data_IF_109792986205
#
_entry.id   IF_109792986205
#
_cell.length_a   1.000
_cell.length_b   1.000
_cell.length_c   1.000
_cell.angle_alpha   90.00
_cell.angle_beta   90.00
_cell.angle_gamma   90.00
#
_symmetry.space_group_name_H-M   'P 1'
#
loop_
_entity.id
_entity.type
_entity.pdbx_description
1 polymer ?
#
# COMPACT_ATOMS: atom_id res chain seq x y z
N UNK A 1 -2.85 -7.37 -19.89
CA UNK A 1 -2.89 -6.66 -18.96
C UNK A 1 -2.59 -5.22 -19.43
N UNK A 2 -3.30 -3.89 -20.14
CA UNK A 2 -2.28 -3.01 -20.65
C UNK A 2 -2.00 -2.47 -19.08
N UNK A 3 -0.96 -1.89 -18.94
CA UNK A 3 0.02 -1.66 -17.76
C UNK A 3 0.35 0.10 -18.08
N UNK A 4 -0.01 1.43 -17.74
CA UNK A 4 0.40 2.60 -18.55
C UNK A 4 1.34 2.59 -17.18
N UNK A 5 2.71 2.86 -16.94
CA UNK A 5 3.28 3.59 -16.32
C UNK A 5 3.53 5.21 -16.21
N UNK A 6 3.96 5.63 -14.93
CA UNK A 6 3.18 7.31 -14.88
C UNK A 6 5.05 7.84 -15.00
N UNK A 7 5.37 8.59 -15.49
CA UNK A 7 6.60 9.49 -15.50
C UNK A 7 6.81 10.33 -13.83
N UNK A 8 7.95 10.41 -13.51
CA UNK A 8 8.44 11.58 -12.40
C UNK A 8 6.94 12.48 -12.75
N UNK A 9 7.20 13.03 -13.76
CA UNK A 9 6.25 14.36 -14.24
C UNK A 9 4.51 14.24 -13.73
N UNK A 10 4.31 12.88 -14.12
CA UNK A 10 2.56 12.91 -14.12
C UNK A 10 2.41 12.34 -12.72
N UNK A 11 3.64 11.89 -12.26
CA UNK A 11 3.36 11.85 -10.54
C UNK A 11 3.10 13.22 -9.88
N UNK A 12 3.99 13.86 -10.27
CA UNK A 12 4.05 15.33 -9.35
C UNK A 12 2.41 16.28 -9.63
N UNK A 13 1.93 15.62 -10.49
CA UNK A 13 0.61 16.11 -11.33
C UNK A 13 -1.00 15.67 -10.58
N UNK A 14 -0.47 14.61 -9.54
CA UNK A 14 -1.56 14.25 -8.72
C UNK A 14 -1.61 15.09 -7.38
N UNK A 15 -2.55 14.73 -7.15
CA UNK A 15 -2.86 15.72 -5.50
C UNK A 15 -1.89 15.08 -3.95
N UNK A 16 -2.04 16.14 -3.45
CA UNK A 16 -0.37 15.99 -2.55
C UNK A 16 -0.71 14.80 -1.87
N UNK A 17 -1.68 14.07 -1.21
CA UNK A 17 -1.73 13.03 -0.52
C UNK A 17 -1.31 11.83 -1.42
N UNK A 18 -2.56 11.53 -2.41
CA UNK A 18 -1.81 10.71 -3.56
C UNK A 18 0.03 10.52 -3.82
N UNK A 19 -0.12 11.93 -3.80
CA UNK A 19 1.83 11.63 -4.11
C UNK A 19 2.20 11.00 -3.52
N UNK A 20 2.24 11.18 -1.84
CA UNK A 20 2.54 10.68 -0.65
C UNK A 20 2.46 9.31 -0.67
N UNK A 21 1.25 8.99 -0.50
CA UNK A 21 0.50 7.59 -0.87
C UNK A 21 1.39 7.04 -1.56
N UNK A 22 1.38 7.15 -3.31
CA UNK A 22 2.47 6.64 -4.34
C UNK A 22 3.88 6.22 -4.06
N UNK A 23 4.47 7.18 -3.52
CA UNK A 23 5.64 7.50 -3.46
C UNK A 23 6.78 6.76 -2.32
N UNK A 24 5.80 6.80 -0.95
CA UNK A 24 6.35 6.86 -0.11
C UNK A 24 6.63 5.10 0.68
N UNK A 25 8.06 5.25 1.18
CA UNK A 25 8.38 4.37 1.47
C UNK A 25 8.57 3.79 2.95
N UNK A 26 7.60 4.59 3.44
CA UNK A 26 7.27 4.49 4.98
C UNK A 26 5.84 3.27 5.09
N UNK A 27 5.02 3.00 6.07
CA UNK A 27 4.34 1.92 6.72
C UNK A 27 2.84 2.88 5.76
N UNK A 28 2.76 2.14 4.04
CA UNK A 28 1.08 2.76 4.01
C UNK A 28 -0.27 3.03 4.91
N UNK A 29 -0.45 2.01 5.66
CA UNK A 29 -1.03 1.49 6.72
C UNK A 29 -0.92 2.75 7.63
N UNK A 30 0.01 3.72 8.10
CA UNK A 30 0.02 4.91 8.90
C UNK A 30 -0.19 5.62 8.63
N UNK A 31 -0.10 5.94 7.01
CA UNK A 31 0.00 7.54 6.07
C UNK A 31 -1.81 7.35 5.94
N UNK A 32 -2.40 5.99 5.37
CA UNK A 32 -3.55 5.94 5.23
C UNK A 32 -4.90 6.57 6.67
N UNK A 33 -3.94 5.74 7.83
CA UNK A 33 -4.77 6.36 8.90
C UNK A 33 -4.86 7.79 9.13
N UNK A 34 -3.83 8.48 8.69
CA UNK A 34 -4.03 10.37 8.42
C UNK A 34 -4.92 10.50 7.07
N UNK A 35 -4.75 9.97 6.50
CA UNK A 35 -5.08 10.31 5.28
C UNK A 35 -7.12 10.69 4.88
N UNK A 36 -7.85 8.87 5.57
CA UNK A 36 -8.81 8.59 5.90
C UNK A 36 -8.91 8.98 6.91
N UNK A 37 -8.24 9.70 7.85
CA UNK A 37 -9.36 10.11 9.27
C UNK A 37 -9.77 9.11 9.83
N UNK A 38 -9.32 7.44 9.80
CA UNK A 38 -9.99 6.38 9.73
C UNK A 38 -8.74 5.39 10.36
N UNK A 39 -9.29 4.38 11.27
CA UNK A 39 -8.63 3.13 11.78
C UNK A 39 -8.39 2.36 10.64
N UNK A 40 -7.37 2.52 9.75
CA UNK A 40 -7.28 0.94 9.20
C UNK A 40 -6.81 -0.70 9.42
N UNK A 41 -7.76 -1.24 9.38
CA UNK A 41 -8.31 -2.84 9.35
C UNK A 41 -7.44 -3.39 7.97
N UNK A 42 -7.35 -4.80 8.51
CA UNK A 42 -6.58 -5.67 7.78
C UNK A 42 -7.81 -6.46 7.10
N UNK A 43 -8.34 -6.96 5.53
CA UNK A 43 -9.32 -8.19 5.82
C UNK A 43 -8.27 -8.80 4.72
N UNK A 44 -8.26 -9.94 5.29
CA UNK A 44 -7.23 -11.22 4.30
C UNK A 44 -8.23 -11.79 3.31
N UNK A 45 -7.98 -11.76 2.18
CA UNK A 45 -8.83 -12.69 1.01
C UNK A 45 -8.23 -14.04 0.99
N UNK A 46 -7.01 -13.76 0.44
CA UNK A 46 -6.04 -15.07 0.98
C UNK A 46 -4.64 -15.11 1.18
N UNK A 47 -3.65 -16.37 1.57
CA UNK A 47 -3.17 -16.86 1.87
C UNK A 47 -2.53 -18.06 1.51
N UNK A 48 -1.65 -18.34 0.74
CA UNK A 48 -1.32 -19.85 0.44
C UNK A 48 0.54 -19.97 0.56
N UNK A 49 1.26 -21.12 0.47
CA UNK A 49 2.28 -20.86 0.28
C UNK A 49 2.76 -22.23 -0.14
N UNK A 50 3.33 -21.61 -1.40
CA UNK A 50 2.93 -22.43 -2.75
C UNK A 50 4.64 -23.19 -2.84
N UNK A 51 4.90 -24.13 -2.63
CA UNK A 51 6.72 -25.25 -2.52
C UNK A 51 7.58 -24.24 -3.40
N UNK A 52 6.95 -24.20 -4.53
CA UNK A 52 7.36 -24.22 -6.41
C UNK A 52 6.85 -23.12 -7.22
N UNK A 53 6.69 -22.24 -6.41
CA UNK A 53 5.21 -21.42 -7.36
C UNK A 53 6.23 -20.71 -8.72
N UNK A 54 6.17 -21.42 -9.85
CA UNK A 54 6.35 -20.12 -10.74
C UNK A 54 6.17 -19.02 -10.38
N UNK A 55 7.15 -17.51 -10.48
CA UNK A 55 6.84 -16.74 -10.31
C UNK A 55 6.32 -15.76 -11.20
N UNK A 56 4.61 -15.10 -11.24
CA UNK A 56 3.92 -14.98 -12.05
C UNK A 56 4.29 -13.79 -12.98
N UNK A 57 4.45 -13.68 -14.05
CA UNK A 57 5.47 -13.28 -15.20
C UNK A 57 5.37 -11.36 -14.57
N UNK A 58 4.30 -11.25 -14.29
CA UNK A 58 3.82 -9.88 -13.39
C UNK A 58 5.21 -9.58 -12.08
N UNK A 59 5.26 -10.32 -11.30
CA UNK A 59 5.91 -11.34 -10.24
C UNK A 59 7.60 -11.33 -10.20
N UNK A 60 7.77 -11.47 -11.46
CA UNK A 60 9.05 -12.29 -11.95
C UNK A 60 10.42 -11.27 -11.06
N UNK A 61 10.54 -10.54 -9.97
CA UNK A 61 11.52 -10.12 -9.49
C UNK A 61 11.96 -10.71 -8.52
N UNK A 62 11.22 -11.80 -7.92
CA UNK A 62 11.47 -13.02 -7.22
C UNK A 62 12.20 -14.17 -7.94
N UNK A 63 12.91 -14.77 -6.98
CA UNK A 63 13.56 -16.00 -7.57
C UNK A 63 13.32 -17.25 -7.53
N UNK A 64 13.11 -18.21 -7.67
CA UNK A 64 12.89 -19.80 -6.93
C UNK A 64 12.82 -19.84 -5.80
N UNK A 65 12.02 -20.41 -5.40
CA UNK A 65 11.92 -21.07 -3.53
C UNK A 65 10.14 -21.35 -3.43
N UNK A 66 10.40 -21.79 -1.60
CA UNK A 66 9.02 -21.61 -1.31
C UNK A 66 8.14 -20.48 -1.31
N UNK A 67 7.17 -19.88 -1.60
CA UNK A 67 6.13 -18.22 -1.68
C UNK A 67 5.32 -18.30 -1.58
N UNK A 68 4.93 -17.45 0.21
CA UNK A 68 3.59 -16.82 0.68
C UNK A 68 3.34 -16.02 -0.75
N UNK A 69 2.12 -16.20 -1.22
CA UNK A 69 1.40 -15.31 -1.42
C UNK A 69 0.09 -14.78 -1.14
N UNK A 70 -0.36 -13.71 -0.86
CA UNK A 70 -1.13 -12.82 0.47
C UNK A 70 -1.78 -11.73 -0.49
N UNK A 71 -2.86 -11.90 -0.26
CA UNK A 71 -3.81 -10.56 -1.11
C UNK A 71 -4.66 -10.02 0.13
N UNK A 72 -5.04 -9.27 0.32
CA UNK A 72 -5.36 -8.50 1.46
C UNK A 72 -6.31 -7.12 1.26
N UNK A 73 -7.26 -6.70 1.71
CA UNK A 73 -8.17 -5.26 1.87
C UNK A 73 -7.89 -4.24 2.82
N UNK A 74 -7.02 -3.08 2.51
CA UNK A 74 -7.00 -2.39 3.80
C UNK A 74 -8.13 -1.45 3.72
N UNK A 75 -9.17 -1.54 4.65
CA UNK A 75 -10.57 -0.96 4.92
C UNK A 75 -10.32 -0.40 6.13
N UNK A 76 -11.07 0.89 6.30
CA UNK A 76 -11.37 1.73 7.46
C UNK A 76 -12.19 0.80 8.10
N UNK A 77 -12.23 1.04 9.99
CA UNK A 77 -12.75 -0.06 10.28
C UNK A 77 -13.81 0.55 10.52
N UNK A 78 -14.27 2.16 10.99
CA UNK A 78 -15.60 2.78 11.12
C UNK A 78 -16.00 3.35 9.86
N UNK A 79 -15.48 3.74 8.86
CA UNK A 79 -16.27 3.63 7.46
C UNK A 79 -16.56 2.63 6.52
N UNK A 80 -15.96 1.55 7.10
CA UNK A 80 -16.59 0.15 6.11
C UNK A 80 -15.66 0.19 4.77
N UNK A 81 -15.00 1.47 4.58
CA UNK A 81 -14.91 1.76 2.77
C UNK A 81 -13.26 1.04 2.72
N UNK A 82 -13.38 0.30 1.31
CA UNK A 82 -11.92 0.12 1.17
C UNK A 82 -11.26 1.31 0.11
N UNK A 83 -10.15 1.08 0.90
CA UNK A 83 -8.57 1.94 0.25
C UNK A 83 -8.10 1.81 -0.54
N UNK A 84 -7.03 0.38 -0.23
CA UNK A 84 -6.32 -0.65 -0.86
C UNK A 84 -5.89 -1.46 -1.03
N UNK A 85 -6.56 -1.96 -1.86
CA UNK A 85 -6.00 -3.50 -2.51
C UNK A 85 -4.65 -4.20 -2.66
N UNK A 86 -3.89 -5.31 -1.80
CA UNK A 86 -2.68 -5.23 -1.81
C UNK A 86 -2.53 -6.48 -2.10
N UNK A 87 -1.41 -6.74 -3.07
CA UNK A 87 -1.03 -8.54 -3.85
C UNK A 87 0.46 -8.33 -3.33
N UNK A 88 0.80 -9.49 -2.62
CA UNK A 88 2.19 -9.92 -1.70
C UNK A 88 2.36 -10.87 -1.88
N UNK A 89 3.76 -10.87 -2.12
CA UNK A 89 4.56 -12.48 -2.72
C UNK A 89 5.94 -12.18 -1.87
N UNK A 90 6.33 -13.51 -1.06
CA UNK A 90 7.18 -13.22 -0.22
C UNK A 90 8.08 -14.74 -0.67
N UNK A 91 9.34 -14.40 -0.35
CA UNK A 91 10.21 -16.21 -0.83
C UNK A 91 10.78 -16.44 0.73
N UNK A 92 9.77 -17.47 1.16
CA UNK A 92 9.88 -17.67 2.46
C UNK A 92 11.48 -18.15 3.09
N UNK A 93 12.35 -18.36 2.04
CA UNK A 93 13.68 -18.50 2.61
C UNK A 93 14.52 -17.70 2.85
N UNK A 94 13.99 -16.15 2.37
CA UNK A 94 14.25 -15.32 2.50
C UNK A 94 14.36 -13.77 3.42
N UNK A 95 13.18 -14.31 4.27
CA UNK A 95 12.95 -14.02 5.36
C UNK A 95 12.97 -14.38 6.77
N UNK A 96 12.79 -14.14 7.91
CA UNK A 96 13.06 -14.56 8.95
C UNK A 96 12.33 -15.45 9.57
N UNK A 97 11.72 -16.67 9.95
CA UNK A 97 11.07 -17.67 10.04
C UNK A 97 9.95 -16.88 11.10
N UNK A 98 9.73 -15.83 12.18
CA UNK A 98 8.83 -15.66 12.88
C UNK A 98 8.10 -14.32 12.25
N UNK A 99 8.48 -13.81 10.74
CA UNK A 99 7.69 -12.77 9.91
C UNK A 99 6.56 -13.81 9.67
N UNK A 100 7.01 -14.58 8.74
CA UNK A 100 5.69 -15.82 8.51
C UNK A 100 4.90 -16.35 9.52
N UNK A 101 5.28 -16.57 10.30
CA UNK A 101 5.03 -17.79 11.41
C UNK A 101 3.73 -15.85 12.06
N UNK A 102 4.23 -14.97 12.63
CA UNK A 102 3.28 -13.55 12.58
C UNK A 102 2.36 -13.54 11.30
N UNK A 103 2.81 -13.97 9.91
CA UNK A 103 1.61 -13.60 8.80
C UNK A 103 0.55 -14.39 8.87
N UNK A 104 1.16 -15.63 9.33
CA UNK A 104 -0.43 -16.69 9.19
C UNK A 104 -0.99 -16.77 10.67
N UNK A 105 -0.76 -16.38 11.82
CA UNK A 105 -1.08 -15.83 12.85
C UNK A 105 -1.93 -14.82 13.26
N UNK A 106 -1.69 -13.20 12.41
CA UNK A 106 -2.41 -12.43 12.46
C UNK A 106 -2.48 -11.61 11.62
N UNK A 107 -3.82 -10.52 11.44
CA UNK A 107 -3.82 -9.67 10.41
C UNK A 107 -2.97 -8.62 10.50
N UNK A 108 -1.94 -8.40 11.00
CA UNK A 108 -1.18 -6.96 10.94
C UNK A 108 -0.64 -6.55 9.76
N UNK A 109 -0.24 -5.26 9.32
CA UNK A 109 0.18 -5.11 8.22
C UNK A 109 1.70 -5.49 7.85
N UNK A 110 2.19 -5.93 6.67
CA UNK A 110 3.25 -7.05 6.54
C UNK A 110 4.53 -5.40 7.13
N UNK A 111 4.12 -4.69 6.70
CA UNK A 111 5.39 -3.35 7.24
C UNK A 111 5.46 -2.88 8.54
N UNK A 112 4.32 -3.03 9.36
CA UNK A 112 4.45 -3.26 10.87
C UNK A 112 5.28 -4.45 11.28
N UNK A 113 4.69 -5.36 10.70
CA UNK A 113 5.25 -7.01 11.26
C UNK A 113 7.11 -6.75 11.10
N UNK A 114 7.27 -6.24 9.79
CA UNK A 114 8.59 -5.86 9.65
C UNK A 114 9.65 -4.90 11.13
N UNK A 115 9.13 -3.88 11.41
CA UNK A 115 9.18 -2.72 12.14
C UNK A 115 9.40 -3.77 13.63
N UNK A 116 8.17 -4.33 13.93
CA UNK A 116 7.80 -4.93 15.14
C UNK A 116 9.01 -6.15 15.36
N UNK A 117 9.54 -7.13 14.11
CA UNK A 117 10.64 -7.66 13.99
C UNK A 117 12.05 -7.60 14.05
N UNK A 118 12.27 -6.05 14.52
CA UNK A 118 13.48 -5.13 14.06
C UNK A 118 13.91 -5.81 12.52
N UNK A 119 13.62 -6.00 11.96
CA UNK A 119 14.03 -6.81 10.67
C UNK A 119 15.19 -5.59 9.78
N UNK A 120 15.99 -5.64 9.36
CA UNK A 120 16.93 -4.48 8.76
C UNK A 120 16.36 -4.48 7.03
N UNK A 121 15.47 -3.83 6.59
CA UNK A 121 15.67 -3.69 5.17
C UNK A 121 15.55 -2.81 4.80
N UNK A 122 15.59 -3.01 2.98
CA UNK A 122 16.00 -1.66 1.89
C UNK A 122 14.19 -1.72 1.26
N UNK A 123 13.98 -0.78 1.07
CA UNK A 123 12.65 -0.89 -0.44
C UNK A 123 13.14 0.31 -1.19
N UNK A 124 13.12 -0.38 -2.29
CA UNK A 124 13.06 0.05 -3.71
C UNK A 124 12.30 1.00 -4.06
N UNK A 125 12.21 2.10 -4.99
CA UNK A 125 11.71 3.33 -4.82
C UNK A 125 10.49 2.21 -6.14
N UNK A 126 9.34 2.68 -5.51
CA UNK A 126 8.22 1.98 -6.31
C UNK A 126 7.84 2.58 -7.71
N UNK A 127 7.66 1.43 -8.77
CA UNK A 127 7.20 2.10 -9.77
C UNK A 127 5.61 1.96 -9.45
N UNK A 128 5.08 3.06 -10.86
CA UNK A 128 3.51 3.69 -10.43
C UNK A 128 3.16 3.29 -12.20
N UNK A 129 1.88 2.72 -12.01
CA UNK A 129 1.35 2.42 -13.00
C UNK A 129 -0.31 3.10 -12.81
N UNK A 130 -1.40 2.91 -14.32
CA UNK A 130 -2.43 2.92 -14.19
C UNK A 130 -3.03 1.41 -14.68
N UNK A 131 -3.43 0.91 -14.39
CA UNK A 131 -3.78 -0.73 -14.68
C UNK A 131 -5.04 -1.02 -14.65
N UNK A 132 -5.41 -2.34 -15.02
CA UNK A 132 -6.59 -3.12 -14.06
C UNK A 132 -6.25 -3.43 -13.22
N UNK A 133 -7.49 -3.50 -12.02
CA UNK A 133 -7.47 -3.96 -10.77
C UNK A 133 -7.89 -5.92 -10.80
N UNK A 134 -7.07 -6.59 -10.12
CA UNK A 134 -7.13 -7.84 -9.50
C UNK A 134 -8.29 -8.61 -9.81
N UNK A 135 -8.74 -9.40 -10.50
CA UNK A 135 -10.23 -10.02 -10.63
C UNK A 135 -10.65 -10.18 -9.64
N UNK A 136 -9.62 -11.02 -8.07
CA UNK A 136 -10.72 -10.98 -6.28
C UNK A 136 -11.22 -9.77 -6.26
N UNK A 137 -10.70 -8.54 -6.54
CA UNK A 137 -11.34 -7.69 -6.23
C UNK A 137 -12.28 -6.90 -6.47
N UNK A 138 -12.44 -7.12 -7.98
CA UNK A 138 -13.60 -6.57 -8.62
C UNK A 138 -14.77 -7.59 -8.57
N UNK A 139 -15.24 -8.16 -7.53
CA UNK A 139 -16.24 -8.80 -7.00
C UNK A 139 -17.37 -7.77 -6.66
N UNK A 140 -18.54 -8.41 -6.93
CA UNK A 140 -19.60 -7.43 -6.15
C UNK A 140 -19.76 -6.96 -4.82
N UNK A 141 -19.26 -7.71 -4.41
CA UNK A 141 -19.21 -7.75 -2.46
C UNK A 141 -18.59 -6.45 -2.57
N UNK A 142 -17.01 -5.91 -2.64
CA UNK A 142 -16.50 -4.84 -2.38
C UNK A 142 -17.18 -2.90 -3.09
N UNK A 143 -18.11 -3.19 -4.01
CA UNK A 143 -18.54 -2.25 -4.75
C UNK A 143 -18.08 -1.64 -5.54
N UNK A 144 -16.75 -1.87 -6.15
CA UNK A 144 -16.46 -1.77 -7.11
C UNK A 144 -16.73 -1.29 -8.44
N UNK A 145 -16.80 -0.64 -8.95
CA UNK A 145 -17.39 -0.72 -10.53
C UNK A 145 -16.37 -0.06 -11.75
N UNK A 146 -15.14 0.76 -10.88
CA UNK A 146 -13.81 0.74 -12.03
C UNK A 146 -13.32 -0.10 -11.80
N UNK A 147 -12.89 -0.46 -13.31
CA UNK A 147 -11.96 -1.77 -13.57
C UNK A 147 -10.16 -1.35 -13.67
N UNK A 148 -9.56 -0.29 -13.31
CA UNK A 148 -8.52 0.23 -14.00
C UNK A 148 -8.79 1.04 -12.19
N UNK A 149 -7.36 1.33 -11.69
CA UNK A 149 -6.63 1.99 -10.39
C UNK A 149 -5.21 2.03 -10.69
N UNK A 150 -4.83 3.38 -10.16
CA UNK A 150 -3.68 3.65 -9.51
C UNK A 150 -2.77 2.48 -9.36
N UNK A 151 -1.99 2.29 -9.52
CA UNK A 151 -1.57 1.16 -8.43
C UNK A 151 0.27 1.78 -8.37
N UNK A 152 0.83 1.14 -7.58
CA UNK A 152 2.66 0.78 -7.80
C UNK A 152 3.09 -0.17 -7.30
N UNK A 153 4.18 -0.54 -7.05
CA UNK A 153 4.80 -1.52 -6.58
C UNK A 153 6.45 -1.67 -6.91
N UNK A 154 6.94 -2.43 -5.17
CA UNK A 154 8.32 -2.11 -4.63
C UNK A 154 8.56 -3.43 -4.42
N UNK A 155 9.97 -3.76 -4.33
CA UNK A 155 10.24 -4.68 -3.53
C UNK A 155 11.35 -4.16 -2.23
N UNK A 156 11.18 -5.21 -1.63
CA UNK A 156 11.89 -4.98 -0.36
C UNK A 156 12.89 -6.32 0.19
N UNK A 157 14.17 -5.42 -0.19
CA UNK A 157 16.12 -6.10 -0.07
C UNK A 157 15.82 -6.78 1.65
N UNK A 158 16.32 -7.77 1.71
CA UNK A 158 16.33 -8.40 3.29
C UNK A 158 17.91 -8.86 2.53
N UNK A 159 18.62 -8.58 3.43
CA UNK A 159 19.93 -9.07 3.95
C UNK A 159 20.51 -9.10 2.18
N UNK A 160 20.65 -7.55 1.73
CA UNK A 160 21.05 -7.72 -0.06
C UNK A 160 20.47 -8.49 -1.27
N UNK A 161 18.91 -9.71 -0.92
CA UNK A 161 18.26 -9.87 -1.72
C UNK A 161 17.02 -10.04 -1.98
N UNK A 162 16.41 -9.87 -2.83
CA UNK A 162 14.89 -9.54 -2.90
C UNK A 162 14.09 -10.44 -2.50
N UNK A 163 13.20 -10.42 -1.14
CA UNK A 163 12.47 -11.03 -0.11
C UNK A 163 11.19 -11.25 -0.50
N UNK A 164 10.58 -9.93 -0.72
CA UNK A 164 9.19 -9.63 -0.65
C UNK A 164 8.41 -8.55 -2.06
N UNK A 165 7.78 -9.04 -2.89
CA UNK A 165 7.28 -7.99 -3.63
C UNK A 165 5.55 -7.53 -3.71
N UNK A 166 5.76 -6.26 -3.13
CA UNK A 166 4.30 -5.71 -2.81
C UNK A 166 3.58 -5.28 -4.77
N UNK A 167 2.72 -5.56 -4.58
CA UNK A 167 1.76 -4.59 -5.45
C UNK A 167 0.56 -4.21 -4.43
N UNK A 168 0.30 -2.64 -4.69
CA UNK A 168 -0.89 -1.71 -4.31
C UNK A 168 -1.90 -1.22 -5.15
N UNK A 169 -2.83 -1.39 -5.28
CA UNK A 169 -3.92 -0.88 -5.86
C UNK A 169 -4.45 -0.29 -5.07
N UNK A 170 -4.80 1.74 -5.75
CA UNK A 170 -5.63 2.82 -5.02
C UNK A 170 -6.98 2.58 -5.43
N UNK A 171 -8.11 2.37 -4.28
CA UNK A 171 -9.24 1.91 -4.76
C UNK A 171 -10.23 3.40 -4.44
N UNK A 172 -11.17 3.29 -5.20
CA UNK A 172 -12.03 5.17 -5.32
C UNK A 172 -12.06 5.64 -4.21
N UNK A 173 -12.23 5.07 -3.15
CA UNK A 173 -12.61 5.89 -2.16
C UNK A 173 -11.39 6.68 -1.75
N UNK A 174 -9.94 6.33 -1.74
CA UNK A 174 -8.84 6.62 -1.17
C UNK A 174 -9.16 8.21 -1.78
N UNK A 175 -9.07 8.56 -3.23
CA UNK A 175 -9.61 9.64 -4.48
C UNK A 175 -10.16 10.68 -3.38
N UNK A 176 -11.42 10.26 -3.12
CA UNK A 176 -12.40 11.26 -1.90
C UNK A 176 -11.97 11.32 -1.15
N UNK A 177 -11.21 10.87 -0.32
CA UNK A 177 -10.82 11.51 0.83
C UNK A 177 -9.72 12.34 0.25
N UNK A 178 -8.48 12.05 -0.54
CA UNK A 178 -7.66 13.23 -0.78
C UNK A 178 -8.13 14.36 -1.16
N UNK A 179 -9.34 14.42 -2.26
CA UNK A 179 -10.28 15.39 -2.90
C UNK A 179 -10.54 16.22 -1.12
N UNK A 180 -11.34 15.51 -0.56
CA UNK A 180 -12.06 16.40 -0.01
C UNK A 180 -10.88 17.01 1.39
N UNK A 181 -9.75 16.84 1.67
CA UNK A 181 -8.94 17.53 2.68
C UNK A 181 -7.79 19.02 2.61
N UNK A 182 -7.89 18.92 0.94
CA UNK A 182 -7.83 20.56 0.81
C UNK A 182 -8.93 20.99 0.64
N UNK A 183 -10.56 21.35 1.13
CA UNK A 183 -11.22 21.70 1.54
C UNK A 183 -11.20 22.20 3.07
N UNK A 184 -10.95 21.56 3.69
CA UNK A 184 -10.55 21.79 5.30
C UNK A 184 -9.86 22.98 6.18
N UNK A 185 -8.89 22.98 4.93
CA UNK A 185 -8.00 24.32 5.78
C UNK A 185 -8.20 25.33 5.41
N UNK A 186 -9.74 26.04 5.06
CA UNK A 186 -9.92 27.36 4.47
C UNK A 186 -10.97 27.95 5.63
N UNK A 187 -10.70 27.11 6.28
CA UNK A 187 -11.99 27.60 7.61
C UNK A 187 -11.65 28.05 9.21
N UNK A 188 -10.15 27.68 9.37
CA UNK A 188 -9.74 27.39 10.99
C UNK A 188 -8.98 28.23 11.17
N UNK A 189 -7.47 28.94 10.43
CA UNK A 189 -6.96 29.58 10.11
C UNK A 189 -6.62 31.53 10.66
N UNK A 190 -7.38 31.51 11.71
CA UNK A 190 -7.56 32.80 12.11
C UNK A 190 -6.06 33.63 12.02
N UNK A 191 -5.46 34.41 10.98
CA UNK A 191 -4.05 34.56 11.45
C UNK A 191 -3.27 35.05 12.80
N UNK A 192 -2.31 34.59 13.39
CA UNK A 192 -1.65 35.15 14.77
C UNK A 192 -1.83 36.66 14.25
N UNK A 193 -2.34 36.85 15.21
CA UNK A 193 -2.13 39.02 15.50
C UNK A 193 -0.18 38.56 15.33
N UNK A 194 0.16 39.52 14.62
CA UNK A 194 0.82 40.33 14.63
C UNK A 194 1.91 41.20 15.97
N UNK A 195 2.79 41.09 16.83
CA UNK A 195 3.64 41.63 17.59
C UNK A 195 3.27 42.95 17.83
N UNK A 196 2.15 43.96 18.91
CA UNK A 196 2.33 44.89 18.77
C UNK A 196 3.79 45.98 18.66
N UNK A 197 4.21 47.05 18.37
CA UNK A 197 5.66 47.83 18.50
C UNK A 197 5.15 48.31 19.70
N UNK A 198 6.60 47.95 20.32
CA UNK A 198 6.96 48.63 21.78
C UNK A 198 7.54 50.36 21.64
N UNK A 199 6.28 51.08 22.60
CA UNK A 199 6.99 52.68 22.53
C UNK A 199 6.77 53.51 20.90
#
# INVERSE_FOLDING_TARGET
MNRRYLSDEEIQGLNRDLRILVTTNGTLTRILNIVTADEIVIENIDQEILPDAPTPPDRAQLPKGGTLLRNVVLKGRHSGSSFVAAETSIVVDRVPPELIESLMNTDRPIGELLVASRIEFFKEAPEVWIGELPEWIVAPEYGISQHQALARRYTIIISGQPAIVITEHFLPEIFICCLNNDIAINKDIRPISAPRPKQ
#
